data_IF_638227164101
#
_entry.id   IF_638227164101
#
_cell.length_a   1.000
_cell.length_b   1.000
_cell.length_c   1.000
_cell.angle_alpha   90.00
_cell.angle_beta   90.00
_cell.angle_gamma   90.00
#
_symmetry.space_group_name_H-M   'P 1'
#
loop_
_entity.id
_entity.type
_entity.pdbx_description
1 polymer ?
#
# COMPACT_ATOMS: atom_id res chain seq x y z
N UNK A 1 -5.77 -32.55 13.23
CA UNK A 1 -6.67 -32.62 12.47
C UNK A 1 -7.21 -30.95 12.17
N UNK A 2 -6.61 -30.35 10.98
CA UNK A 2 -6.59 -29.05 10.32
C UNK A 2 -7.77 -29.11 9.88
N UNK A 3 -8.77 -28.19 9.54
CA UNK A 3 -10.20 -28.02 8.29
C UNK A 3 -11.18 -28.93 9.42
N UNK A 4 -11.05 -28.98 11.07
CA UNK A 4 -12.28 -28.89 11.45
C UNK A 4 -13.53 -27.42 11.30
N UNK A 5 -12.85 -26.55 11.65
CA UNK A 5 -13.74 -25.05 11.10
C UNK A 5 -12.73 -25.13 10.01
N UNK A 6 -13.48 -23.79 8.85
CA UNK A 6 -13.34 -23.57 7.80
C UNK A 6 -13.76 -21.90 7.56
N UNK A 7 -13.38 -20.74 7.31
CA UNK A 7 -13.98 -19.86 6.67
C UNK A 7 -13.42 -18.65 5.78
N UNK A 8 -14.50 -18.42 4.34
CA UNK A 8 -14.33 -17.95 3.81
C UNK A 8 -14.64 -16.53 3.60
N UNK A 9 -14.14 -15.41 3.10
CA UNK A 9 -14.19 -14.03 3.09
C UNK A 9 -15.45 -14.16 1.66
N UNK A 10 -15.98 -12.86 1.70
CA UNK A 10 -16.93 -13.18 0.85
C UNK A 10 -16.60 -13.08 -0.72
N UNK A 11 -15.52 -12.23 -0.88
CA UNK A 11 -14.62 -12.46 -2.16
C UNK A 11 -13.51 -13.48 -2.49
N UNK A 12 -13.77 -14.46 -1.63
CA UNK A 12 -12.98 -15.70 -1.82
C UNK A 12 -11.67 -16.16 -1.76
N UNK A 13 -10.28 -14.78 -1.46
CA UNK A 13 -9.69 -14.32 -1.08
C UNK A 13 -8.54 -14.93 0.27
N UNK A 14 -9.85 -14.72 1.52
CA UNK A 14 -9.21 -15.40 2.58
C UNK A 14 -9.55 -16.07 3.19
N UNK A 15 -8.90 -17.34 3.38
CA UNK A 15 -9.53 -18.52 4.68
C UNK A 15 -8.62 -18.39 5.77
N UNK A 16 -9.52 -18.69 6.30
CA UNK A 16 -9.64 -18.94 7.81
C UNK A 16 -9.66 -20.84 8.32
N UNK A 17 -8.63 -21.09 8.68
CA UNK A 17 -8.58 -23.01 8.84
C UNK A 17 -8.58 -23.44 10.23
N UNK A 18 -9.32 -23.73 10.89
CA UNK A 18 -9.24 -24.28 12.52
C UNK A 18 -8.79 -25.65 12.70
N UNK A 19 -7.95 -26.20 13.77
CA UNK A 19 -7.50 -27.26 14.27
C UNK A 19 -7.67 -27.70 15.82
N UNK A 20 -8.86 -28.07 16.22
CA UNK A 20 -9.36 -28.04 17.39
C UNK A 20 -8.12 -29.58 18.61
N UNK A 21 -7.73 -30.16 17.82
CA UNK A 21 -6.67 -30.82 18.66
C UNK A 21 -5.19 -30.77 18.20
N UNK A 22 -4.93 -29.94 18.30
CA UNK A 22 -3.34 -29.44 18.06
C UNK A 22 -2.87 -29.53 19.54
N UNK A 23 -1.23 -29.49 19.60
CA UNK A 23 -0.47 -29.45 20.45
C UNK A 23 -1.18 -29.61 21.50
N UNK A 24 -1.43 -31.29 22.65
CA UNK A 24 -2.41 -30.94 23.67
C UNK A 24 -3.50 -30.63 23.66
N UNK A 25 -4.14 -30.54 22.37
CA UNK A 25 -5.79 -29.93 22.52
C UNK A 25 -5.46 -28.41 22.73
N UNK A 26 -4.51 -27.83 22.54
CA UNK A 26 -4.72 -26.39 22.42
C UNK A 26 -5.67 -25.89 21.58
N UNK A 27 -5.44 -26.40 20.23
CA UNK A 27 -6.02 -25.68 19.30
C UNK A 27 -5.56 -24.90 18.58
N UNK A 28 -5.60 -24.52 17.45
CA UNK A 28 -5.13 -23.09 16.66
C UNK A 28 -6.11 -22.65 14.99
N UNK A 29 -5.82 -21.21 14.24
CA UNK A 29 -6.58 -21.09 13.60
C UNK A 29 -4.97 -20.71 12.80
N UNK A 30 -5.14 -20.96 11.67
CA UNK A 30 -4.35 -20.18 10.38
C UNK A 30 -5.13 -20.00 9.59
N UNK A 31 -4.29 -18.47 9.36
CA UNK A 31 -5.33 -17.64 8.10
C UNK A 31 -4.27 -18.09 6.79
N UNK A 32 -4.78 -17.51 5.65
CA UNK A 32 -4.50 -17.87 4.03
C UNK A 32 -5.18 -16.65 2.79
N UNK A 33 -4.34 -16.14 2.58
CA UNK A 33 -4.50 -15.29 1.53
C UNK A 33 -4.46 -15.87 0.17
N UNK A 34 -5.21 -16.10 -1.02
CA UNK A 34 -4.94 -16.56 -2.18
C UNK A 34 -4.02 -15.35 -3.30
N UNK A 35 -2.84 -15.81 -3.49
CA UNK A 35 -2.87 -15.19 -4.86
C UNK A 35 -2.98 -15.15 -5.93
N UNK A 36 -4.22 -15.42 -6.67
CA UNK A 36 -4.55 -16.00 -7.56
C UNK A 36 -3.40 -17.02 -8.27
N UNK A 37 -2.97 -17.58 -7.82
CA UNK A 37 -2.35 -19.05 -8.23
C UNK A 37 -1.90 -19.89 -7.07
N UNK A 38 -1.79 -19.23 -5.77
CA UNK A 38 -1.53 -19.87 -4.57
C UNK A 38 -2.16 -19.52 -3.16
N UNK A 39 -2.61 -20.34 -2.50
CA UNK A 39 -2.69 -20.01 -0.82
C UNK A 39 -1.21 -19.76 -0.19
N UNK A 40 -0.78 -19.08 0.66
CA UNK A 40 -0.01 -18.21 1.17
C UNK A 40 -0.47 -18.02 2.54
N UNK A 41 0.36 -18.40 3.49
CA UNK A 41 -0.15 -18.24 5.32
C UNK A 41 -0.26 -16.66 5.36
N UNK A 42 -0.51 -16.06 6.35
CA UNK A 42 -0.69 -14.90 6.43
C UNK A 42 -0.11 -15.09 8.24
N UNK A 43 0.80 -14.51 8.89
CA UNK A 43 1.08 -14.45 9.97
C UNK A 43 2.06 -15.78 10.57
N UNK A 44 2.13 -16.14 11.62
CA UNK A 44 1.80 -17.31 12.51
C UNK A 44 0.25 -18.28 12.84
N UNK A 45 0.77 -19.44 13.04
CA UNK A 45 -0.26 -19.96 13.95
C UNK A 45 -1.14 -19.12 15.34
N UNK A 46 -1.86 -19.01 15.05
CA UNK A 46 -3.10 -18.62 16.26
C UNK A 46 -3.50 -19.27 17.33
N UNK A 47 -2.38 -19.88 18.07
CA UNK A 47 -3.08 -21.00 18.93
C UNK A 47 -3.78 -20.91 20.13
N UNK A 48 -4.22 -21.76 21.37
CA UNK A 48 -5.28 -21.94 21.97
C UNK A 48 -4.17 -21.19 23.33
N UNK A 49 -5.37 -20.92 24.10
CA UNK A 49 -4.57 -19.95 25.38
C UNK A 49 -3.97 -20.82 26.46
N UNK A 50 -4.70 -22.36 26.47
CA UNK A 50 -4.53 -23.21 27.50
C UNK A 50 -4.69 -24.69 26.83
N UNK A 51 -4.27 -26.01 27.30
CA UNK A 51 -4.51 -27.02 27.09
C UNK A 51 -5.84 -28.03 26.89
N UNK A 52 -6.38 -27.87 26.05
CA UNK A 52 -7.85 -28.47 26.28
C UNK A 52 -8.78 -27.23 26.10
N UNK A 53 -8.29 -26.17 25.91
CA UNK A 53 -9.06 -25.62 25.32
C UNK A 53 -10.06 -25.49 23.96
N UNK A 54 -9.39 -26.12 22.83
CA UNK A 54 -10.27 -26.55 21.97
C UNK A 54 -10.57 -25.44 21.13
N UNK A 55 -9.31 -24.76 20.71
CA UNK A 55 -9.70 -23.03 20.49
C UNK A 55 -9.16 -23.57 18.55
N UNK A 56 -10.20 -23.10 17.73
CA UNK A 56 -10.46 -23.50 16.19
C UNK A 56 -11.45 -23.29 15.78
N UNK A 57 -12.55 -22.81 16.23
CA UNK A 57 -14.38 -22.35 15.74
C UNK A 57 -13.70 -21.42 15.28
N UNK A 58 -13.47 -21.08 13.79
CA UNK A 58 -13.29 -19.95 12.53
C UNK A 58 -14.26 -19.41 12.08
N UNK A 59 -14.69 -18.01 12.25
CA UNK A 59 -15.28 -17.13 11.71
C UNK A 59 -14.72 -16.03 11.12
N UNK A 60 -14.87 -15.84 9.58
CA UNK A 60 -14.02 -14.40 8.92
C UNK A 60 -15.34 -13.61 9.10
N UNK A 61 -14.70 -12.35 8.93
CA UNK A 61 -16.24 -10.68 7.96
C UNK A 61 -16.09 -10.93 7.11
N UNK A 62 -17.00 -10.50 6.02
CA UNK A 62 -17.14 -11.13 5.03
C UNK A 62 -16.29 -9.72 4.42
N UNK A 63 -15.55 -9.02 4.54
CA UNK A 63 -14.30 -8.29 4.25
C UNK A 63 -13.06 -9.05 4.50
N UNK A 64 -12.85 -9.93 5.39
CA UNK A 64 -11.98 -10.61 5.97
C UNK A 64 -10.84 -9.95 6.90
N UNK A 65 -11.43 -8.77 6.96
CA UNK A 65 -10.68 -8.19 8.20
C UNK A 65 -10.54 -8.48 9.56
N UNK A 66 -11.39 -9.23 9.80
CA UNK A 66 -11.84 -9.66 10.96
C UNK A 66 -11.98 -11.30 11.39
N UNK A 67 -10.99 -11.79 11.87
CA UNK A 67 -11.21 -13.05 12.43
C UNK A 67 -11.78 -13.27 13.92
N UNK A 68 -12.86 -14.55 14.03
CA UNK A 68 -13.71 -14.76 15.30
C UNK A 68 -13.03 -16.20 15.85
N UNK A 69 -12.01 -16.53 16.77
CA UNK A 69 -12.30 -18.03 17.36
C UNK A 69 -12.74 -18.30 18.33
N UNK A 70 -13.19 -19.46 18.19
CA UNK A 70 -13.72 -20.00 19.88
C UNK A 70 -13.14 -20.95 19.93
N UNK A 71 -13.26 -21.05 21.22
CA UNK A 71 -12.68 -22.08 22.38
C UNK A 71 -13.70 -22.69 23.36
N UNK A 72 -14.34 -23.82 23.25
CA UNK A 72 -15.08 -24.49 23.68
C UNK A 72 -14.90 -25.15 24.79
N UNK A 73 -13.71 -25.40 25.42
CA UNK A 73 -13.30 -26.34 26.36
C UNK A 73 -12.33 -25.07 27.25
N UNK A 74 -12.29 -23.77 27.10
CA UNK A 74 -11.71 -22.77 28.04
C UNK A 74 -11.92 -22.32 29.10
N UNK A 75 -11.13 -22.64 30.37
CA UNK A 75 -11.89 -22.67 31.99
C UNK A 75 -11.73 -21.36 32.19
N UNK A 76 -11.41 -19.99 31.44
CA UNK A 76 -11.25 -18.97 31.67
C UNK A 76 -12.01 -18.33 33.22
N UNK A 77 -13.53 -18.81 32.85
CA UNK A 77 -14.61 -18.29 33.47
C UNK A 77 -15.40 -19.27 34.48
N UNK A 78 -15.06 -20.97 34.57
CA UNK A 78 -15.23 -21.71 35.01
C UNK A 78 -14.76 -23.27 34.29
N UNK A 79 -14.95 -23.91 34.88
CA UNK A 79 -14.90 -25.48 34.03
C UNK A 79 -15.85 -25.52 32.66
N UNK A 80 -15.26 -25.12 31.42
CA UNK A 80 -15.61 -25.72 30.28
C UNK A 80 -16.26 -24.63 29.40
N UNK A 81 -16.31 -23.38 30.39
CA UNK A 81 -16.99 -22.24 30.14
C UNK A 81 -17.14 -21.59 28.55
N UNK A 82 -16.14 -21.88 27.87
CA UNK A 82 -15.64 -21.77 26.78
C UNK A 82 -15.31 -20.20 26.52
N UNK A 83 -14.80 -19.59 25.41
CA UNK A 83 -14.63 -17.71 24.88
C UNK A 83 -14.20 -17.72 23.81
N UNK A 84 -14.51 -16.60 23.25
CA UNK A 84 -14.09 -16.32 21.97
C UNK A 84 -13.16 -15.05 22.12
N UNK A 85 -12.14 -15.25 21.07
CA UNK A 85 -11.36 -14.32 20.68
C UNK A 85 -11.55 -13.73 19.34
N UNK A 86 -11.56 -11.80 19.29
CA UNK A 86 -11.55 -11.76 18.17
C UNK A 86 -10.57 -11.07 17.64
N UNK A 87 -9.63 -10.89 16.06
CA UNK A 87 -8.81 -10.77 15.64
C UNK A 87 -8.71 -9.32 14.65
N UNK A 88 -8.38 -8.43 14.74
CA UNK A 88 -7.73 -7.57 13.64
C UNK A 88 -6.83 -8.17 12.58
N UNK A 89 -7.16 -9.00 11.26
CA UNK A 89 -6.43 -9.00 10.46
C UNK A 89 -6.20 -8.44 9.47
N UNK A 90 -6.32 -7.23 9.37
CA UNK A 90 -6.32 -6.30 8.77
C UNK A 90 -4.76 -6.04 8.02
N UNK A 91 -4.29 -5.89 9.44
CA UNK A 91 -2.69 -5.79 9.03
C UNK A 91 -2.07 -6.22 8.13
N UNK A 92 -2.50 -7.43 7.34
CA UNK A 92 -2.29 -8.54 6.82
C UNK A 92 -2.56 -8.43 4.82
N UNK A 93 -3.42 -7.23 4.89
CA UNK A 93 -3.58 -6.85 3.87
C UNK A 93 -2.71 -6.03 3.35
N UNK A 94 -1.49 -6.85 2.41
CA UNK A 94 -0.55 -6.16 1.32
C UNK A 94 -0.86 -5.94 0.29
N UNK A 95 -1.33 -4.41 0.22
CA UNK A 95 -1.88 -3.56 -0.95
C UNK A 95 -0.64 -3.85 -2.30
N UNK A 96 -1.40 -4.53 -3.05
CA UNK A 96 -0.90 -4.40 -4.24
C UNK A 96 -1.29 -3.37 -5.33
N UNK A 97 0.17 -2.52 -5.60
CA UNK A 97 0.16 -1.34 -6.81
C UNK A 97 -0.83 -1.80 -7.68
N UNK A 98 -2.41 -0.72 -7.81
CA UNK A 98 -3.08 -1.49 -8.99
C UNK A 98 -3.91 -0.12 -9.86
N UNK A 99 -4.54 0.03 -10.40
CA UNK A 99 -5.12 1.30 -11.12
C UNK A 99 -5.63 2.45 -10.41
N UNK A 100 -6.19 1.48 -8.96
CA UNK A 100 -6.84 2.62 -7.75
C UNK A 100 -6.49 3.32 -7.24
N UNK A 101 -5.27 3.69 -7.49
CA UNK A 101 -3.93 4.48 -7.28
C UNK A 101 -3.74 5.84 -8.20
N UNK A 102 -4.53 5.39 -9.38
CA UNK A 102 -4.36 6.66 -10.21
C UNK A 102 -4.65 7.55 -9.35
N UNK A 103 -4.70 9.13 -9.27
CA UNK A 103 -5.17 9.88 -8.64
C UNK A 103 -3.86 10.77 -7.96
N UNK A 104 -4.27 12.22 -7.58
CA UNK A 104 -3.62 13.12 -7.02
C UNK A 104 -3.40 12.83 -5.56
N UNK A 105 -2.04 13.04 -5.54
CA UNK A 105 -1.59 12.87 -3.91
C UNK A 105 -0.88 14.09 -3.68
N UNK A 106 -0.82 14.37 -2.08
CA UNK A 106 -0.15 15.39 -1.29
C UNK A 106 0.02 15.08 -0.70
N UNK A 107 1.19 15.96 0.40
CA UNK A 107 1.85 16.35 1.76
C UNK A 107 0.71 17.45 2.20
N UNK A 108 0.19 17.07 3.42
CA UNK A 108 -0.57 18.25 4.02
C UNK A 108 0.57 19.64 4.77
N UNK A 109 1.71 19.00 5.05
CA UNK A 109 2.72 19.89 5.18
C UNK A 109 3.06 20.96 4.65
N UNK A 110 2.95 20.31 3.04
CA UNK A 110 3.92 21.21 1.97
C UNK A 110 2.62 21.31 1.08
N UNK A 111 2.16 23.14 0.91
CA UNK A 111 1.02 23.48 0.56
C UNK A 111 1.73 23.90 -1.00
N UNK A 112 1.16 23.61 -1.92
CA UNK A 112 1.32 23.49 -3.76
C UNK A 112 2.59 22.54 -4.22
N UNK A 113 2.27 21.94 -3.41
CA UNK A 113 3.46 20.77 -3.87
C UNK A 113 2.71 18.93 -4.17
N UNK A 114 3.01 18.41 -5.21
CA UNK A 114 2.41 17.33 -5.00
C UNK A 114 2.37 16.41 -6.53
N UNK A 115 2.01 14.94 -6.08
CA UNK A 115 1.99 14.05 -7.24
C UNK A 115 0.48 13.68 -8.24
N UNK A 116 0.84 13.37 -9.35
CA UNK A 116 -0.22 12.81 -10.15
C UNK A 116 0.19 11.83 -10.60
N UNK A 117 0.13 10.52 -9.99
CA UNK A 117 0.51 8.85 -10.33
C UNK A 117 -0.45 8.42 -11.02
N UNK A 118 -0.23 7.73 -11.72
CA UNK A 118 -0.48 6.92 -12.96
C UNK A 118 -0.09 5.20 -13.11
N UNK A 119 -0.96 4.74 -12.82
CA UNK A 119 -0.52 2.85 -13.15
C UNK A 119 -0.72 2.55 -13.97
N UNK A 120 -0.28 1.40 -14.63
CA UNK A 120 -0.14 0.97 -16.28
C UNK A 120 0.06 -0.53 -15.57
N UNK A 121 -0.97 -1.22 -15.54
CA UNK A 121 -1.33 -2.47 -15.20
C UNK A 121 -0.44 -3.50 -16.15
N UNK A 122 -0.98 -3.23 -16.96
CA UNK A 122 -0.43 -4.22 -18.71
C UNK A 122 1.53 -4.43 -18.84
N UNK A 123 2.19 -3.39 -18.81
CA UNK A 123 3.31 -2.98 -18.60
C UNK A 123 4.12 -2.85 -17.56
N UNK A 124 3.34 -3.04 -16.12
CA UNK A 124 4.24 -3.32 -14.51
C UNK A 124 4.77 -2.43 -14.64
N UNK A 125 4.20 -0.85 -15.28
CA UNK A 125 4.93 0.90 -14.91
C UNK A 125 3.99 1.77 -14.02
N UNK A 126 4.60 2.47 -13.43
CA UNK A 126 4.40 3.59 -12.84
C UNK A 126 4.56 4.49 -13.24
N UNK A 127 4.09 5.60 -13.55
CA UNK A 127 4.40 7.27 -13.91
C UNK A 127 4.13 8.14 -12.97
N UNK A 128 4.37 8.92 -12.85
CA UNK A 128 3.96 10.01 -12.14
C UNK A 128 5.19 11.70 -12.43
N UNK A 129 3.45 12.83 -12.31
CA UNK A 129 4.54 13.88 -12.11
C UNK A 129 4.80 14.78 -10.83
N UNK A 130 5.06 15.26 -10.57
CA UNK A 130 5.54 16.02 -9.40
C UNK A 130 5.63 17.33 -9.63
N UNK A 131 4.72 18.01 -8.80
CA UNK A 131 5.06 19.63 -8.60
C UNK A 131 5.02 20.04 -7.52
N UNK A 132 6.76 21.08 -7.69
CA UNK A 132 7.18 21.07 -6.46
C UNK A 132 7.53 22.25 -6.62
N UNK A 133 8.69 22.85 -5.66
CA UNK A 133 9.31 24.41 -5.83
C UNK A 133 11.25 24.13 -5.81
N UNK A 134 11.51 25.36 -6.18
CA UNK A 134 13.20 25.16 -6.22
C UNK A 134 13.82 25.62 -4.78
N UNK A 135 14.49 24.58 -4.90
CA UNK A 135 15.36 24.31 -3.38
C UNK A 135 15.95 26.32 -2.93
N UNK A 136 15.81 27.04 -3.69
CA UNK A 136 15.99 28.55 -3.47
C UNK A 136 15.04 29.27 -4.35
N UNK A 137 14.79 30.02 -3.12
CA UNK A 137 13.27 31.48 -3.62
C UNK A 137 14.12 32.18 -5.05
N UNK A 138 13.90 32.22 -6.12
CA UNK A 138 14.14 33.14 -7.26
C UNK A 138 14.35 34.36 -6.78
N UNK A 139 15.57 35.30 -7.03
CA UNK A 139 15.27 37.31 -6.68
C UNK A 139 14.27 37.49 -7.15
N UNK A 140 13.95 38.67 -6.62
CA UNK A 140 12.78 39.26 -6.50
C UNK A 140 12.70 39.88 -8.37
N UNK A 141 13.97 39.80 -8.87
CA UNK A 141 13.78 40.35 -10.44
C UNK A 141 13.39 39.75 -11.22
N UNK A 142 13.42 38.10 -11.28
CA UNK A 142 13.14 37.55 -11.97
C UNK A 142 11.52 37.34 -12.30
N UNK A 143 11.00 37.34 -13.28
CA UNK A 143 9.91 36.96 -13.36
C UNK A 143 9.36 35.78 -14.36
N UNK A 144 8.44 35.43 -14.43
CA UNK A 144 7.31 34.05 -15.02
C UNK A 144 6.32 34.91 -15.55
N UNK A 145 5.78 34.44 -16.39
CA UNK A 145 4.56 34.58 -17.40
C UNK A 145 3.23 33.82 -16.92
N UNK A 146 3.72 32.53 -16.57
CA UNK A 146 2.69 31.21 -16.34
C UNK A 146 3.61 30.86 -15.14
N UNK A 147 3.02 30.90 -13.91
CA UNK A 147 2.97 30.63 -12.44
C UNK A 147 4.28 31.63 -11.70
N UNK A 148 4.48 31.06 -10.72
CA UNK A 148 5.95 31.57 -9.93
C UNK A 148 6.70 31.37 -10.29
N UNK A 149 8.08 32.20 -10.69
CA UNK A 149 9.48 31.47 -11.11
C UNK A 149 9.97 30.66 -10.46
N UNK A 150 9.65 30.58 -9.20
CA UNK A 150 9.89 29.09 -8.11
C UNK A 150 9.78 27.96 -8.41
N UNK A 151 8.57 28.12 -9.55
CA UNK A 151 7.63 26.82 -9.55
C UNK A 151 8.62 25.74 -10.66
N UNK A 152 8.46 23.80 -10.06
CA UNK A 152 9.31 23.12 -10.99
C UNK A 152 8.31 22.14 -10.86
N UNK A 153 8.36 21.44 -11.74
CA UNK A 153 7.94 19.90 -12.42
C UNK A 153 8.77 19.32 -12.31
N UNK A 154 8.70 17.71 -12.03
CA UNK A 154 9.61 16.86 -12.70
C UNK A 154 8.63 15.00 -13.10
N UNK A 155 9.29 14.48 -13.67
CA UNK A 155 8.68 13.65 -13.77
C UNK A 155 9.09 12.18 -13.11
N UNK A 156 8.67 11.02 -12.75
CA UNK A 156 9.52 9.77 -12.43
C UNK A 156 8.62 8.55 -13.03
N UNK A 157 9.25 7.87 -13.59
CA UNK A 157 9.20 6.44 -14.23
C UNK A 157 9.62 4.73 -13.78
N UNK A 158 8.91 4.11 -13.68
CA UNK A 158 9.84 1.78 -13.07
C UNK A 158 8.63 1.93 -13.24
N UNK A 159 9.54 0.48 -12.75
CA UNK A 159 8.51 -0.87 -12.69
C UNK A 159 8.05 -0.28 -10.89
N UNK A 160 6.69 -1.50 -11.20
CA UNK A 160 6.11 -2.22 -9.86
C UNK A 160 6.16 -3.01 -9.18
N UNK A 161 6.18 -3.54 -8.20
CA UNK A 161 5.97 -4.95 -7.52
C UNK A 161 5.75 -4.48 -5.94
N UNK A 162 4.12 -5.63 -5.68
CA UNK A 162 4.01 -5.25 -4.76
C UNK A 162 3.30 -3.99 -4.30
N UNK A 163 3.89 -3.59 -3.14
CA UNK A 163 3.43 -2.39 -2.60
C UNK A 163 4.15 -1.07 -3.36
N UNK A 164 5.07 -1.32 -3.89
CA UNK A 164 6.57 -0.58 -4.12
C UNK A 164 6.99 -0.47 -5.63
N UNK A 165 7.06 0.34 -6.06
CA UNK A 165 7.21 1.24 -7.11
C UNK A 165 9.13 2.38 -7.06
N UNK A 166 9.80 1.36 -7.76
CA UNK A 166 11.01 2.31 -8.19
C UNK A 166 11.11 2.80 -9.00
N UNK A 167 11.07 3.73 -9.04
CA UNK A 167 11.40 4.81 -10.25
C UNK A 167 12.56 5.98 -10.53
N UNK A 168 12.77 6.14 -11.99
CA UNK A 168 14.35 7.11 -12.37
C UNK A 168 13.12 8.40 -12.40
N UNK A 169 13.54 9.34 -11.31
CA UNK A 169 13.12 11.08 -11.78
C UNK A 169 13.93 11.85 -13.18
N UNK A 170 13.19 12.20 -14.05
CA UNK A 170 13.46 13.25 -15.18
C UNK A 170 13.39 15.00 -14.85
N UNK A 171 14.34 15.58 -14.67
CA UNK A 171 14.21 16.74 -15.14
C UNK A 171 14.16 17.14 -16.67
N UNK A 172 13.21 18.53 -17.49
CA UNK A 172 12.78 18.41 -18.14
C UNK A 172 12.46 19.93 -18.46
N UNK A 173 14.06 20.70 -19.54
CA UNK A 173 14.45 21.55 -19.41
C UNK A 173 14.43 22.45 -20.65
N UNK A 174 14.25 23.85 -20.99
CA UNK A 174 14.25 24.61 -21.77
C UNK A 174 13.69 24.58 -23.20
N UNK A 175 12.35 24.12 -22.83
CA UNK A 175 11.08 24.59 -23.81
C UNK A 175 10.52 25.75 -23.66
N UNK A 176 9.68 26.16 -24.57
CA UNK A 176 9.30 27.21 -24.88
C UNK A 176 7.23 26.86 -25.04
N UNK A 177 6.78 27.50 -24.13
CA UNK A 177 4.97 27.32 -24.19
C UNK A 177 4.51 27.15 -25.50
N UNK A 178 3.90 26.44 -25.95
CA UNK A 178 3.20 25.92 -27.02
C UNK A 178 4.19 26.09 -28.46
N UNK A 179 5.33 25.86 -28.15
CA UNK A 179 6.27 26.01 -29.45
C UNK A 179 7.62 24.44 -29.35
N UNK A 180 7.61 23.98 -30.76
CA UNK A 180 8.10 22.86 -30.96
C UNK A 180 9.88 23.60 -30.58
N UNK A 181 10.13 24.55 -31.14
CA UNK A 181 11.06 25.33 -30.96
C UNK A 181 12.08 26.43 -30.12
N UNK A 182 13.30 26.33 -28.98
CA UNK A 182 13.42 25.52 -29.11
C UNK A 182 13.25 23.79 -28.69
N UNK A 183 13.55 22.54 -28.83
CA UNK A 183 13.24 21.09 -28.28
C UNK A 183 13.45 21.23 -26.88
N UNK A 184 12.65 21.02 -26.26
CA UNK A 184 13.37 20.72 -24.34
C UNK A 184 14.20 19.24 -24.34
N UNK A 185 15.14 19.53 -23.67
CA UNK A 185 16.11 18.67 -23.46
C UNK A 185 15.55 17.98 -22.20
N UNK A 186 15.36 16.13 -22.11
CA UNK A 186 15.50 15.47 -21.14
C UNK A 186 16.66 14.61 -20.67
N UNK A 187 17.33 14.52 -19.60
CA UNK A 187 18.20 13.91 -19.04
C UNK A 187 17.52 12.18 -19.19
N UNK A 188 18.01 11.90 -20.37
CA UNK A 188 18.12 10.37 -20.37
C UNK A 188 18.60 9.30 -19.23
N UNK A 189 19.33 9.42 -18.36
CA UNK A 189 20.38 8.69 -17.78
C UNK A 189 19.34 9.12 -16.24
N UNK A 190 18.56 9.65 -16.22
CA UNK A 190 17.96 9.90 -14.99
C UNK A 190 18.97 11.27 -14.07
N UNK A 191 17.71 12.12 -13.52
CA UNK A 191 18.05 13.18 -12.86
C UNK A 191 18.45 12.71 -11.50
N UNK A 192 17.57 11.71 -10.90
CA UNK A 192 17.44 11.08 -9.48
C UNK A 192 17.02 9.72 -9.20
N UNK A 193 17.07 9.25 -8.61
CA UNK A 193 15.90 7.79 -8.26
C UNK A 193 14.71 8.29 -6.59
N UNK A 194 13.29 7.56 -7.32
CA UNK A 194 12.55 7.40 -6.72
C UNK A 194 11.67 5.94 -5.96
N UNK A 195 11.46 5.96 -5.06
CA UNK A 195 11.02 4.98 -4.15
C UNK A 195 9.72 5.20 -3.31
N UNK A 196 8.41 4.47 -4.13
CA UNK A 196 7.32 4.80 -3.98
C UNK A 196 6.73 3.12 -3.28
N UNK A 197 6.27 3.90 -2.05
CA UNK A 197 5.56 2.34 -0.99
C UNK A 197 3.92 2.78 -0.68
N UNK A 198 3.27 2.32 -0.82
CA UNK A 198 1.89 2.60 -0.43
C UNK A 198 1.37 1.50 0.63
N UNK A 199 1.27 2.29 2.18
CA UNK A 199 0.76 1.68 3.37
C UNK A 199 -1.20 1.22 2.97
N UNK A 200 -1.89 1.83 2.47
CA UNK A 200 -2.89 1.25 1.82
C UNK A 200 -3.45 2.50 0.46
N UNK A 201 -5.14 2.48 0.84
CA UNK A 201 -5.52 3.09 -0.65
C UNK A 201 -5.47 4.40 -0.70
N UNK A 202 -5.13 5.14 0.69
CA UNK A 202 -5.48 6.55 0.79
C UNK A 202 -3.65 7.15 1.49
N UNK A 203 -2.82 5.98 2.12
CA UNK A 203 -1.32 6.53 2.48
C UNK A 203 -0.61 5.87 1.58
N UNK A 204 0.70 6.81 0.91
CA UNK A 204 2.40 6.39 0.70
C UNK A 204 3.17 7.19 1.30
N UNK A 205 4.28 6.71 1.18
CA UNK A 205 5.63 6.92 1.09
C UNK A 205 6.53 6.92 -0.18
N UNK A 206 6.92 8.28 -0.65
CA UNK A 206 7.95 8.90 -0.89
C UNK A 206 9.15 8.84 -0.79
N UNK A 207 10.07 8.27 -1.18
CA UNK A 207 11.58 8.37 -0.55
C UNK A 207 12.45 8.73 -1.97
N UNK A 208 13.22 9.71 -1.70
CA UNK A 208 13.89 10.65 -3.42
C UNK A 208 15.00 11.18 -3.29
N UNK A 209 15.87 10.51 -4.02
CA UNK A 209 17.75 10.92 -3.96
C UNK A 209 17.72 11.54 -5.30
N UNK A 210 18.18 13.18 -5.12
CA UNK A 210 18.81 14.05 -6.39
C UNK A 210 20.62 14.19 -6.17
N UNK A 211 20.91 13.23 -6.85
CA UNK A 211 22.16 12.47 -6.78
C UNK A 211 23.37 14.64 -6.98
N UNK A 212 22.70 15.14 -8.05
CA UNK A 212 23.46 16.36 -8.63
C UNK A 212 22.88 17.81 -7.73
N UNK A 213 22.05 17.20 -6.73
CA UNK A 213 21.77 18.16 -5.88
C UNK A 213 22.29 18.16 -4.49
N UNK A 214 22.91 16.71 -4.29
CA UNK A 214 23.14 16.42 -3.11
C UNK A 214 21.77 16.04 -2.13
N UNK A 215 20.46 15.97 -2.67
CA UNK A 215 19.05 16.41 -1.64
C UNK A 215 18.71 14.65 -2.22
N UNK A 216 18.26 14.51 -0.33
CA UNK A 216 17.21 13.28 -0.63
C UNK A 216 16.52 13.52 0.54
N UNK A 217 15.45 12.51 0.44
CA UNK A 217 14.18 13.11 1.84
C UNK A 217 13.20 11.88 1.43
N UNK A 218 12.23 11.93 2.78
CA UNK A 218 11.37 11.47 2.83
C UNK A 218 9.75 12.20 2.75
N UNK A 219 8.72 11.90 1.85
CA UNK A 219 7.20 12.73 1.66
C UNK A 219 6.43 11.52 2.26
N UNK A 220 5.44 11.41 3.03
CA UNK A 220 4.69 10.91 3.63
C UNK A 220 3.64 11.51 2.52
N UNK A 221 2.46 10.74 1.85
CA UNK A 221 1.62 11.75 0.50
C UNK A 221 0.35 10.66 1.31
N UNK A 222 -0.74 11.40 0.60
CA UNK A 222 -1.76 11.50 1.10
C UNK A 222 -3.23 11.69 -0.19
N UNK A 223 -4.23 10.83 -0.36
CA UNK A 223 -4.80 11.02 -1.52
C UNK A 223 -5.42 12.59 -1.51
N UNK A 224 -5.88 13.23 -2.26
CA UNK A 224 -7.04 14.68 -1.95
C UNK A 224 -8.34 14.04 -2.37
N UNK A 225 -8.70 12.80 -2.65
CA UNK A 225 -10.22 13.04 -2.02
C UNK A 225 -10.09 11.24 -2.41
N UNK A 226 -11.12 10.85 -1.82
CA UNK A 226 -11.47 9.61 -1.31
C UNK A 226 -11.80 8.48 -2.51
N UNK A 227 -12.66 8.85 -3.66
CA UNK A 227 -12.81 8.94 -5.13
C UNK A 227 -12.67 7.37 -5.63
N UNK A 228 -11.68 7.19 -5.83
CA UNK A 228 -10.81 5.52 -6.35
C UNK A 228 -10.47 4.58 -4.88
N UNK A 229 -10.61 5.31 -3.74
CA UNK A 229 -10.31 4.29 -2.39
C UNK A 229 -10.55 2.72 -2.65
N UNK A 230 -12.22 2.93 -2.86
CA UNK A 230 -13.03 1.58 -3.36
C UNK A 230 -12.47 0.98 -4.18
N UNK A 231 -12.43 1.41 -5.51
CA UNK A 231 -11.63 0.59 -7.21
C UNK A 231 -10.34 -0.05 -5.96
N UNK A 232 -9.38 0.88 -5.95
CA UNK A 232 -7.98 0.61 -4.96
C UNK A 232 -8.27 -0.82 -4.31
N UNK A 233 -9.02 -0.63 -3.22
CA UNK A 233 -9.23 -1.91 -2.46
C UNK A 233 -9.74 -3.45 -2.90
N UNK A 234 -10.68 -2.92 -3.90
CA UNK A 234 -11.44 -3.79 -4.61
C UNK A 234 -10.23 -4.48 -5.66
N UNK A 235 -9.21 -3.55 -5.90
CA UNK A 235 -8.33 -4.46 -7.09
C UNK A 235 -7.07 -4.95 -5.76
N UNK A 236 -7.27 -4.48 -4.91
CA UNK A 236 -5.86 -4.95 -3.74
C UNK A 236 -6.37 -6.54 -3.40
N UNK A 237 -7.28 -6.70 -3.17
CA UNK A 237 -8.07 -7.88 -2.74
C UNK A 237 -7.87 -9.40 -3.97
N UNK A 238 -7.35 -8.85 -5.13
CA UNK A 238 -7.12 -10.00 -6.11
C UNK A 238 -6.02 -10.27 -6.39
#
# INVERSE_FOLDING_TARGET
>A
RSGWSVSLSSDGNRLAIGALWNGSSFGHARIYQWSGSAWTQLGTDIDGEAAEDYSGIVSLSSDGNRLAIGAGGNDGNGDASGHVRVFDISMFNVLKINPGLNDAWYNRSTNGQGFLITVFPNAKLMFLAWFTFDTERPPENVSAHLGEPGHRWLTAQGPYDGDTANLVIYLTEGGVFDSPQPPASLDLDGYGSMTLEFADCENGLVSYEITSLGLSGEIPIERIAPDNVSLCESLSAK
#
